data_IF_813107164791
#
_entry.id   IF_813107164791
#
_cell.length_a   1.000
_cell.length_b   1.000
_cell.length_c   1.000
_cell.angle_alpha   90.00
_cell.angle_beta   90.00
_cell.angle_gamma   90.00
#
_symmetry.space_group_name_H-M   'P 1'
#
loop_
_entity.id
_entity.type
_entity.pdbx_description
1 polymer ?
#
# COMPACT_ATOMS: atom_id res chain seq x y z
N UNK A 1 -20.02 -3.83 -3.01
CA UNK A 1 -18.54 -3.57 -1.92
C UNK A 1 -18.71 -4.32 -0.77
N UNK A 2 -17.85 -5.36 -0.97
CA UNK A 2 -17.35 -6.27 -0.06
C UNK A 2 -16.33 -6.07 1.09
N UNK A 3 -16.51 -5.81 2.59
CA UNK A 3 -15.64 -4.84 3.66
C UNK A 3 -15.54 -6.58 4.48
N UNK A 4 -13.99 -6.61 5.33
CA UNK A 4 -14.04 -7.25 5.91
C UNK A 4 -13.97 -9.05 5.48
N UNK A 5 -13.34 -9.12 4.18
CA UNK A 5 -13.60 -10.31 3.54
C UNK A 5 -11.89 -10.69 2.90
N UNK A 6 -11.32 -11.45 3.52
CA UNK A 6 -10.08 -11.89 2.65
C UNK A 6 -10.44 -13.06 1.50
N UNK A 7 -9.08 -12.38 0.71
CA UNK A 7 -9.26 -13.22 -0.66
C UNK A 7 -8.28 -13.84 -0.20
N UNK A 8 -8.30 -15.00 -0.42
CA UNK A 8 -7.45 -16.50 -0.44
C UNK A 8 -6.52 -16.91 -2.05
N UNK A 9 -7.16 -16.47 -2.76
CA UNK A 9 -6.01 -16.67 -4.15
C UNK A 9 -7.73 -16.39 -5.43
N UNK A 10 -6.66 -16.64 -6.37
CA UNK A 10 -7.33 -16.38 -8.15
C UNK A 10 -8.26 -17.43 -8.19
N UNK A 11 -9.70 -17.33 -8.88
CA UNK A 11 -10.17 -18.69 -9.47
C UNK A 11 -9.78 -18.66 -10.79
N UNK A 12 -8.77 -19.69 -11.67
CA UNK A 12 -9.01 -19.80 -12.90
C UNK A 12 -9.69 -21.35 -13.22
N UNK A 13 -10.41 -21.02 -14.20
CA UNK A 13 -10.35 -22.12 -15.58
C UNK A 13 -9.32 -22.29 -16.50
N UNK A 14 -8.52 -23.34 -16.25
CA UNK A 14 -7.92 -23.30 -17.29
C UNK A 14 -7.23 -22.14 -17.40
N UNK A 15 -6.54 -21.54 -18.12
CA UNK A 15 -5.77 -20.00 -18.57
C UNK A 15 -7.04 -18.83 -18.46
N UNK A 16 -7.96 -18.95 -17.80
CA UNK A 16 -8.52 -17.89 -17.47
C UNK A 16 -8.77 -17.50 -16.15
N UNK A 17 -8.92 -16.57 -15.25
CA UNK A 17 -9.03 -15.89 -14.19
C UNK A 17 -10.87 -15.68 -14.35
N UNK A 18 -11.40 -16.15 -13.16
CA UNK A 18 -12.86 -15.42 -13.24
C UNK A 18 -13.27 -15.42 -12.00
N UNK A 19 -12.54 -14.88 -11.30
CA UNK A 19 -12.74 -14.75 -9.92
C UNK A 19 -11.74 -14.26 -8.95
N UNK A 20 -12.02 -14.92 -7.52
CA UNK A 20 -11.63 -14.79 -6.28
C UNK A 20 -11.98 -15.45 -5.44
N UNK A 21 -11.36 -16.23 -5.03
CA UNK A 21 -11.87 -17.33 -3.61
C UNK A 21 -11.61 -16.34 -2.06
N UNK A 22 -12.75 -16.42 -1.10
CA UNK A 22 -12.55 -15.85 -0.03
C UNK A 22 -13.64 -16.92 0.76
N UNK A 23 -13.07 -16.33 2.12
CA UNK A 23 -13.30 -17.23 2.96
C UNK A 23 -15.08 -17.76 3.40
N UNK A 24 -15.65 -16.54 2.72
CA UNK A 24 -17.04 -17.14 2.34
C UNK A 24 -17.40 -17.54 1.03
N UNK A 25 -16.63 -18.01 0.29
CA UNK A 25 -16.71 -18.50 -1.12
C UNK A 25 -16.62 -18.26 -2.34
N UNK A 26 -16.74 -18.19 -3.70
CA UNK A 26 -16.16 -17.53 -4.35
C UNK A 26 -16.89 -16.15 -4.96
N UNK A 27 -16.05 -15.72 -5.23
CA UNK A 27 -16.64 -14.50 -5.86
C UNK A 27 -16.57 -14.42 -7.42
N UNK A 28 -17.21 -14.42 -7.90
CA UNK A 28 -16.98 -14.46 -9.61
C UNK A 28 -16.96 -12.86 -10.24
N UNK A 29 -16.05 -12.78 -11.40
CA UNK A 29 -16.14 -11.52 -12.30
C UNK A 29 -15.47 -11.87 -13.38
N UNK A 30 -15.83 -11.05 -14.31
CA UNK A 30 -15.16 -11.21 -15.83
C UNK A 30 -13.65 -10.68 -15.69
N UNK A 31 -13.24 -10.05 -14.86
CA UNK A 31 -11.75 -9.71 -14.72
C UNK A 31 -11.45 -9.37 -13.26
N UNK A 32 -10.34 -10.36 -12.98
CA UNK A 32 -9.53 -9.57 -11.50
C UNK A 32 -8.51 -8.51 -11.44
N UNK A 33 -8.44 -7.73 -10.49
CA UNK A 33 -7.47 -6.62 -10.78
C UNK A 33 -6.42 -7.12 -9.20
N UNK A 34 -5.71 -7.08 -8.64
CA UNK A 34 -5.01 -7.62 -7.68
C UNK A 34 -4.33 -6.26 -7.43
N UNK A 35 -4.65 -5.64 -6.73
CA UNK A 35 -4.04 -4.69 -5.62
C UNK A 35 -3.83 -4.53 -4.61
N UNK A 36 -3.16 -5.67 -4.38
CA UNK A 36 -3.29 -6.38 -2.95
C UNK A 36 -1.65 -6.15 -1.91
N UNK A 37 -0.99 -5.57 -2.83
CA UNK A 37 0.72 -4.91 -2.51
C UNK A 37 1.23 -6.48 -2.33
N UNK A 38 1.37 -6.39 -1.03
CA UNK A 38 2.86 -7.24 -0.84
C UNK A 38 2.16 -8.77 -0.93
N UNK A 39 0.65 -9.37 -1.08
CA UNK A 39 0.07 -10.28 -1.20
C UNK A 39 0.05 -10.47 -2.44
N UNK A 40 -0.13 -9.90 -3.67
CA UNK A 40 -0.18 -10.29 -4.70
C UNK A 40 0.69 -10.95 -5.26
N UNK A 41 2.29 -11.75 -4.74
CA UNK A 41 2.82 -12.85 -5.33
C UNK A 41 1.93 -14.26 -4.65
N UNK A 42 1.53 -13.82 -3.60
CA UNK A 42 1.04 -15.13 -3.13
C UNK A 42 -0.86 -15.27 -3.79
N UNK A 43 -1.09 -14.29 -4.25
CA UNK A 43 -2.86 -14.54 -4.84
C UNK A 43 -2.33 -15.12 -6.54
N UNK A 44 -1.31 -14.39 -6.96
CA UNK A 44 -1.30 -14.46 -8.53
C UNK A 44 -0.79 -15.70 -8.38
N UNK A 45 -0.07 -16.56 -7.66
CA UNK A 45 0.42 -18.39 -7.74
C UNK A 45 -0.41 -19.15 -7.91
N UNK A 46 -1.69 -18.63 -7.23
CA UNK A 46 -3.06 -19.64 -7.43
C UNK A 46 -3.15 -20.06 -8.73
N UNK A 47 -3.43 -18.95 -9.77
CA UNK A 47 -2.75 -19.01 -11.16
C UNK A 47 -2.25 -19.08 -11.74
N UNK A 48 -1.09 -19.90 -11.42
CA UNK A 48 0.25 -20.59 -12.38
C UNK A 48 0.90 -19.08 -12.50
N UNK A 49 0.45 -17.85 -11.83
CA UNK A 49 1.66 -16.40 -12.66
C UNK A 49 2.63 -16.25 -11.47
N UNK A 50 3.75 -16.33 -11.59
CA UNK A 50 4.72 -15.68 -11.11
C UNK A 50 4.87 -14.43 -11.24
N UNK A 51 4.80 -13.35 -10.13
CA UNK A 51 5.08 -11.93 -10.16
C UNK A 51 6.08 -11.60 -8.58
N UNK A 52 6.80 -10.71 -8.87
CA UNK A 52 7.82 -10.39 -8.12
C UNK A 52 7.68 -8.78 -7.63
N UNK A 53 7.02 -8.70 -5.85
CA UNK A 53 6.75 -7.73 -5.14
C UNK A 53 7.51 -7.75 -3.94
N UNK A 54 8.53 -7.24 -3.81
CA UNK A 54 9.50 -7.01 -2.19
C UNK A 54 8.66 -6.58 -1.30
N UNK A 55 8.74 -7.29 -0.42
CA UNK A 55 8.02 -6.31 1.10
C UNK A 55 9.30 -5.56 1.55
N UNK A 56 9.26 -4.39 1.63
CA UNK A 56 10.39 -3.14 2.11
C UNK A 56 9.39 -2.75 3.80
N UNK A 57 9.92 -3.26 4.97
CA UNK A 57 9.41 -2.77 5.74
C UNK A 57 9.90 -0.90 6.89
N UNK A 58 8.44 -0.21 6.79
CA UNK A 58 8.68 1.13 6.94
C UNK A 58 7.69 1.23 8.42
N UNK A 59 8.15 2.08 8.84
CA UNK A 59 7.59 2.47 10.48
C UNK A 59 6.62 3.59 10.44
N UNK A 60 5.37 3.23 10.52
CA UNK A 60 4.49 3.95 10.25
C UNK A 60 3.92 4.43 12.22
N UNK A 61 3.71 5.59 11.93
CA UNK A 61 3.85 6.83 13.55
C UNK A 61 2.36 7.40 13.06
N UNK A 62 2.23 7.53 14.39
CA UNK A 62 1.16 8.94 14.73
C UNK A 62 1.54 9.30 15.95
N UNK A 63 0.75 10.52 16.11
CA UNK A 63 1.09 11.45 16.94
C UNK A 63 0.37 12.42 16.96
N UNK A 64 -0.40 12.17 18.45
CA UNK A 64 -1.41 13.30 19.16
C UNK A 64 -0.85 15.24 19.12
N UNK A 65 -1.99 15.78 18.66
CA UNK A 65 -1.55 17.51 18.61
C UNK A 65 -2.95 17.88 19.57
N UNK A 66 -2.92 18.98 20.12
CA UNK A 66 -3.61 19.90 20.69
C UNK A 66 -4.90 20.29 19.85
N UNK A 67 -4.20 20.76 18.19
CA UNK A 67 -4.61 21.39 17.48
C UNK A 67 -3.80 20.97 16.09
N UNK A 68 -4.21 21.29 14.72
CA UNK A 68 -3.45 21.62 13.28
C UNK A 68 -1.79 22.09 14.01
N UNK A 69 -0.91 21.17 13.82
CA UNK A 69 0.71 21.84 14.26
C UNK A 69 1.22 22.26 12.60
N UNK A 70 0.99 21.25 11.65
CA UNK A 70 1.51 21.38 9.73
C UNK A 70 0.13 21.80 9.06
N UNK A 71 0.29 22.85 8.10
CA UNK A 71 -0.44 23.40 7.06
C UNK A 71 -0.14 22.16 6.06
N UNK A 72 -0.74 21.03 5.40
CA UNK A 72 -0.25 20.33 4.52
C UNK A 72 0.81 18.92 4.65
N UNK A 73 2.48 18.52 4.30
CA UNK A 73 3.46 18.16 4.53
C UNK A 73 4.38 18.81 4.41
N UNK A 74 5.34 18.36 5.56
CA UNK A 74 6.70 19.33 6.12
C UNK A 74 7.62 18.03 5.93
N UNK A 75 8.55 18.23 5.16
CA UNK A 75 9.89 17.64 5.20
C UNK A 75 10.72 18.20 5.52
N UNK A 76 11.56 17.87 6.22
CA UNK A 76 12.87 18.43 6.99
C UNK A 76 14.44 17.04 6.89
N UNK A 77 15.31 17.42 6.98
CA UNK A 77 16.77 16.15 6.99
C UNK A 77 15.87 15.04 8.16
N UNK A 78 15.31 15.24 9.30
CA UNK A 78 15.14 14.95 10.45
C UNK A 78 13.67 14.22 10.67
N UNK A 79 12.46 14.26 9.57
CA UNK A 79 11.37 14.15 9.92
C UNK A 79 10.59 14.48 8.66
N UNK A 80 10.02 13.74 7.91
CA UNK A 80 8.66 13.76 7.11
C UNK A 80 7.23 13.84 7.97
N UNK A 81 6.58 14.91 7.55
CA UNK A 81 5.53 14.63 8.33
C UNK A 81 3.94 15.01 7.76
N UNK A 82 2.63 15.06 8.13
CA UNK A 82 1.62 15.60 8.22
C UNK A 82 0.82 15.54 8.66
N UNK A 83 -0.38 16.92 8.65
CA UNK A 83 -1.58 17.06 9.54
C UNK A 83 -2.55 15.66 8.58
N UNK A 84 -2.92 14.71 9.96
CA UNK A 84 -4.21 13.86 9.16
C UNK A 84 -5.48 13.91 9.29
N UNK A 85 -5.50 14.83 10.91
CA UNK A 85 -7.16 15.56 11.08
C UNK A 85 -6.21 16.34 11.50
N UNK A 86 -7.29 17.14 12.40
CA UNK A 86 -7.29 18.38 13.46
C UNK A 86 -6.39 18.07 14.52
N UNK A 87 -6.14 16.75 15.17
CA UNK A 87 -5.49 16.46 16.34
C UNK A 87 -4.76 14.84 16.17
N UNK A 88 -4.12 14.97 15.00
CA UNK A 88 -3.23 13.62 14.65
C UNK A 88 -1.98 13.97 13.43
N UNK A 89 -0.84 14.03 13.88
CA UNK A 89 0.30 13.81 13.12
C UNK A 89 0.74 12.56 12.44
N UNK A 90 0.95 12.31 11.26
CA UNK A 90 1.62 11.16 11.23
C UNK A 90 3.15 11.33 10.24
N UNK A 91 3.77 10.07 10.35
CA UNK A 91 5.17 10.13 10.09
C UNK A 91 5.44 8.87 9.26
N UNK A 92 6.27 8.78 8.53
CA UNK A 92 6.75 7.26 8.18
C UNK A 92 8.37 7.17 7.98
N UNK A 93 8.90 6.26 8.65
CA UNK A 93 10.60 5.61 8.89
C UNK A 93 11.03 4.83 8.64
N UNK A 94 12.01 4.65 7.97
CA UNK A 94 12.77 3.84 7.23
C UNK A 94 12.82 2.52 8.35
N UNK A 95 12.53 1.41 8.57
CA UNK A 95 13.30 0.30 9.99
C UNK A 95 15.04 -0.18 9.31
N UNK A 96 15.33 0.08 10.03
CA UNK A 96 16.71 -0.44 10.00
C UNK A 96 17.13 -2.04 9.46
N UNK A 97 18.14 -2.43 8.87
CA UNK A 97 18.26 -3.67 8.82
C UNK A 97 18.76 -4.72 10.02
N UNK A 98 17.59 -5.42 9.76
CA UNK A 98 17.99 -6.34 11.39
C UNK A 98 17.26 -5.60 12.17
N UNK A 99 16.46 -4.48 12.29
CA UNK A 99 15.52 -4.57 13.49
C UNK A 99 14.64 -5.22 14.54
N UNK A 100 14.32 -5.60 15.30
CA UNK A 100 13.88 -6.45 16.18
C UNK A 100 13.73 -5.78 17.40
N UNK A 101 13.37 -4.94 17.95
CA UNK A 101 12.79 -4.21 18.83
C UNK A 101 11.59 -3.43 18.75
N UNK A 102 10.81 -2.49 19.77
CA UNK A 102 9.36 -2.07 19.44
C UNK A 102 9.38 -1.25 18.56
N UNK A 103 8.58 -0.71 17.76
CA UNK A 103 8.27 -0.03 17.00
C UNK A 103 7.86 1.37 17.76
N UNK A 104 8.05 1.44 18.39
CA UNK A 104 7.87 2.87 19.75
C UNK A 104 9.40 3.24 19.48
N UNK A 105 9.95 2.29 19.51
CA UNK A 105 11.61 3.01 19.60
C UNK A 105 12.38 3.92 17.95
N UNK A 106 11.67 3.27 17.14
CA UNK A 106 11.38 4.31 15.75
C UNK A 106 10.69 5.63 15.66
N UNK A 107 10.07 5.66 16.53
CA UNK A 107 8.98 6.52 16.75
C UNK A 107 10.04 8.21 17.40
N UNK A 108 10.59 7.49 18.33
CA UNK A 108 11.46 8.30 19.31
C UNK A 108 12.72 8.93 19.04
N UNK A 109 13.58 9.26 17.45
CA UNK A 109 14.13 10.58 17.19
C UNK A 109 13.44 11.27 16.51
N UNK A 110 12.28 11.33 15.59
CA UNK A 110 10.79 11.87 14.86
C UNK A 110 10.27 12.81 15.65
N UNK A 111 10.04 12.00 17.10
CA UNK A 111 8.98 12.73 18.34
C UNK A 111 10.08 14.13 19.12
N UNK A 112 11.33 13.45 19.23
CA UNK A 112 12.41 14.31 19.35
C UNK A 112 12.43 15.52 18.26
N UNK A 113 12.52 15.63 17.27
CA UNK A 113 12.68 16.11 16.34
C UNK A 113 11.87 17.15 16.41
N UNK A 114 10.34 16.55 16.07
CA UNK A 114 9.12 17.45 16.11
C UNK A 114 9.27 18.86 17.18
N UNK A 115 9.60 17.78 18.20
CA UNK A 115 9.21 18.54 19.92
C UNK A 115 10.71 20.03 19.94
N UNK A 116 11.39 19.76 19.19
CA UNK A 116 12.78 20.67 19.06
C UNK A 116 12.29 21.64 18.13
N UNK A 117 11.40 21.45 16.69
CA UNK A 117 11.89 22.16 15.72
C UNK A 117 10.73 22.70 15.15
N UNK A 118 9.03 22.76 16.12
CA UNK A 118 7.87 23.07 15.84
C UNK A 118 7.96 23.93 16.75
N UNK A 119 6.68 24.96 16.86
CA UNK A 119 6.34 25.71 17.47
C UNK A 119 4.98 25.15 18.41
N UNK A 120 4.94 24.82 19.25
CA UNK A 120 4.01 23.93 20.35
C UNK A 120 4.66 22.29 20.22
N UNK A 121 5.58 22.00 19.40
CA UNK A 121 5.78 21.13 19.72
C UNK A 121 6.05 20.07 20.57
N UNK A 122 6.80 20.67 21.72
CA UNK A 122 6.62 20.17 22.92
C UNK A 122 5.24 19.01 23.69
N UNK A 123 4.08 19.70 23.06
CA UNK A 123 2.78 18.84 23.46
C UNK A 123 2.53 17.72 22.94
N UNK A 124 3.22 17.64 21.48
CA UNK A 124 3.20 16.22 20.27
C UNK A 124 3.23 15.06 21.58
N UNK A 125 2.44 13.72 21.46
CA UNK A 125 2.52 12.81 22.45
C UNK A 125 2.60 11.64 21.02
N UNK A 126 3.47 10.51 21.32
CA UNK A 126 3.41 9.05 20.55
C UNK A 126 1.96 8.72 20.91
N UNK A 127 0.86 8.59 19.77
CA UNK A 127 -0.29 7.64 20.11
C UNK A 127 0.20 6.17 19.82
N UNK A 128 1.15 6.06 18.67
CA UNK A 128 0.98 4.58 17.80
C UNK A 128 2.04 4.87 17.03
N UNK A 129 3.08 3.47 16.90
CA UNK A 129 4.16 3.04 16.16
C UNK A 129 4.00 1.80 15.76
N UNK A 130 4.12 1.69 14.41
CA UNK A 130 4.06 0.08 13.44
C UNK A 130 4.33 -0.40 12.31
N UNK A 131 4.76 -0.99 12.51
CA UNK A 131 5.87 -1.64 11.10
C UNK A 131 4.75 -2.47 10.30
N UNK A 132 4.76 -1.70 9.24
CA UNK A 132 4.39 -2.53 7.86
C UNK A 132 4.98 -2.30 6.62
N UNK A 133 4.62 -3.28 5.83
CA UNK A 133 5.64 -3.63 4.55
C UNK A 133 4.99 -2.95 3.63
N UNK A 134 6.10 -2.10 2.92
CA UNK A 134 5.98 -1.24 1.70
C UNK A 134 5.66 -2.49 0.34
N UNK A 135 5.10 -2.27 -0.74
CA UNK A 135 5.24 -3.49 -1.77
C UNK A 135 6.32 -2.49 -2.61
N UNK A 136 7.02 -3.04 -3.15
CA UNK A 136 8.29 -2.91 -4.08
C UNK A 136 8.29 -3.29 -5.10
N UNK A 137 7.66 -3.65 -6.04
CA UNK A 137 7.81 -4.14 -7.48
C UNK A 137 8.97 -4.06 -7.87
N UNK A 138 9.63 -5.70 -8.68
CA UNK A 138 10.78 -5.58 -8.96
C UNK A 138 11.36 -5.03 -9.98
N UNK A 139 12.66 -4.04 -9.27
CA UNK A 139 13.03 -3.04 -9.86
C UNK A 139 12.52 -1.80 -9.51
N UNK A 140 11.76 -1.54 -8.67
CA UNK A 140 11.23 -0.19 -8.28
C UNK A 140 10.44 0.50 -9.54
N UNK A 141 9.98 -0.31 -10.34
CA UNK A 141 8.93 -0.08 -11.58
C UNK A 141 7.74 0.14 -10.81
N UNK A 142 6.56 0.78 -11.63
CA UNK A 142 5.41 0.27 -11.37
C UNK A 142 4.58 -1.07 -12.34
N UNK A 143 4.48 -2.07 -11.50
CA UNK A 143 3.61 -3.22 -12.30
C UNK A 143 2.23 -3.39 -11.95
N UNK A 144 2.00 -2.50 -13.47
CA UNK A 144 0.88 -2.39 -14.03
C UNK A 144 0.64 -3.06 -15.37
N UNK A 145 -0.75 -3.69 -15.95
CA UNK A 145 -0.66 -4.76 -16.91
C UNK A 145 -1.69 -5.89 -16.50
N UNK A 146 -1.88 -6.24 -17.64
CA UNK A 146 -2.32 -7.79 -17.77
C UNK A 146 -0.90 -8.97 -17.46
N UNK A 147 -1.50 -10.01 -17.10
CA UNK A 147 -0.79 -11.16 -16.40
C UNK A 147 -0.55 -11.64 -18.11
N UNK A 148 0.74 -12.43 -18.09
CA UNK A 148 1.15 -12.87 -18.89
C UNK A 148 0.64 -14.33 -19.23
N UNK A 149 0.02 -15.18 -20.06
CA UNK A 149 -0.36 -16.74 -19.75
C UNK A 149 -1.66 -16.94 -19.11
N UNK A 150 -1.84 -16.20 -18.85
CA UNK A 150 -3.27 -16.04 -18.32
C UNK A 150 -4.59 -14.65 -18.71
N UNK A 151 -5.46 -15.26 -19.33
CA UNK A 151 -7.01 -13.97 -19.36
C UNK A 151 -7.45 -13.63 -17.68
N UNK A 152 -8.15 -12.18 -18.13
CA UNK A 152 -8.88 -11.75 -17.07
C UNK A 152 -8.15 -11.72 -15.54
N UNK A 153 -6.51 -11.55 -15.39
CA UNK A 153 -6.11 -10.97 -14.65
C UNK A 153 -5.24 -9.65 -14.79
N UNK A 154 -5.58 -9.01 -13.87
CA UNK A 154 -4.95 -7.46 -13.84
C UNK A 154 -3.98 -7.42 -12.78
N UNK A 155 -2.43 -6.77 -12.99
CA UNK A 155 -1.43 -6.51 -11.45
C UNK A 155 -1.30 -5.26 -11.83
N UNK A 156 -1.47 -5.11 -10.08
CA UNK A 156 -1.55 -2.91 -10.16
C UNK A 156 -1.11 -3.33 -9.11
N UNK A 157 0.70 -3.27 -8.87
CA UNK A 157 1.77 -3.18 -7.75
C UNK A 157 2.68 -1.52 -8.22
N UNK A 158 2.65 -0.66 -7.31
CA UNK A 158 3.51 -0.07 -7.18
C UNK A 158 3.69 0.80 -6.20
N UNK A 159 5.17 1.64 -5.75
CA UNK A 159 5.24 2.54 -4.37
C UNK A 159 5.81 3.88 -5.14
N UNK A 160 5.01 5.25 -4.49
CA UNK A 160 4.45 5.05 -3.99
C UNK A 160 2.97 5.14 -4.38
N UNK A 161 1.84 3.89 -3.93
CA UNK A 161 0.89 3.36 -4.15
C UNK A 161 -0.06 4.35 -3.78
N UNK A 162 -0.14 4.77 -2.65
CA UNK A 162 -0.84 6.05 -2.14
C UNK A 162 -1.22 7.18 -2.52
N UNK A 163 -0.49 7.91 -2.61
CA UNK A 163 0.30 8.93 -3.48
C UNK A 163 -0.29 9.18 -5.07
N UNK A 164 -0.03 8.03 -6.13
CA UNK A 164 -0.03 7.61 -7.32
C UNK A 164 -1.34 7.09 -7.57
N UNK A 165 -2.57 6.42 -6.58
CA UNK A 165 -3.80 6.47 -6.71
C UNK A 165 -4.37 6.14 -7.52
N UNK A 166 -4.99 7.82 -7.67
CA UNK A 166 -5.79 8.48 -8.56
C UNK A 166 -5.74 7.95 -10.08
N UNK A 167 -4.46 8.18 -10.44
CA UNK A 167 -3.27 8.02 -11.76
C UNK A 167 -3.52 6.71 -12.14
N UNK A 168 -2.85 5.71 -11.21
CA UNK A 168 -3.21 4.19 -10.61
C UNK A 168 -4.85 3.62 -11.53
N UNK A 169 -5.84 4.33 -10.72
CA UNK A 169 -6.82 3.95 -11.16
C UNK A 169 -7.45 4.46 -12.27
N UNK A 170 -7.20 5.89 -12.61
CA UNK A 170 -7.56 5.94 -13.99
C UNK A 170 -6.62 5.36 -15.31
N UNK A 171 -5.48 4.89 -14.86
CA UNK A 171 -4.33 4.05 -15.65
C UNK A 171 -5.12 2.48 -16.17
N UNK A 172 -5.63 1.91 -14.95
CA UNK A 172 -5.77 0.67 -14.77
C UNK A 172 -7.52 0.82 -15.93
N UNK A 173 -8.29 1.70 -15.43
CA UNK A 173 -9.46 2.13 -16.27
C UNK A 173 -9.43 1.94 -17.91
N UNK A 174 -8.41 3.37 -17.93
CA UNK A 174 -8.06 3.09 -19.06
C UNK A 174 -7.52 1.91 -20.24
N UNK A 175 -6.79 0.96 -19.82
CA UNK A 175 -6.58 -0.37 -19.84
C UNK A 175 -7.54 -1.52 -19.99
N UNK A 176 -8.29 -1.55 -19.56
CA UNK A 176 -9.28 -2.41 -19.56
C UNK A 176 -10.79 -1.46 -21.09
N UNK A 177 -11.01 -0.36 -20.85
CA UNK A 177 -11.17 0.32 -22.22
C UNK A 177 -10.89 0.09 -23.32
N UNK A 178 -9.68 -0.18 -23.77
CA UNK A 178 -8.49 0.06 -24.85
C UNK A 178 -8.99 -1.83 -24.95
N UNK A 179 -9.01 -2.54 -23.85
CA UNK A 179 -9.00 -4.14 -23.84
C UNK A 179 -10.53 -4.39 -24.46
N UNK A 180 -11.60 -3.79 -24.28
CA UNK A 180 -13.26 -4.35 -24.71
C UNK A 180 -12.99 -3.76 -26.20
N UNK A 181 -12.32 -2.53 -26.76
CA UNK A 181 -12.41 -2.47 -27.88
C UNK A 181 -11.80 -3.35 -28.93
N UNK A 182 -11.09 -3.98 -28.53
CA UNK A 182 -10.03 -4.97 -29.59
C UNK A 182 -10.88 -6.07 -29.53
N UNK A 183 -11.94 -6.74 -28.63
CA UNK A 183 -12.51 -7.67 -29.15
C UNK A 183 -14.00 -7.86 -29.20
N UNK A 184 -14.39 -6.50 -29.82
CA UNK A 184 -15.34 -6.28 -30.48
C UNK A 184 -15.40 -5.85 -32.61
#
# INVERSE_FOLDING_TARGET
MYSDVSALGVLAEGMRVCGVMTADGPVYGSATVLAAGTAIPGLAASAGVDVEVDASPCCLIRFSTPYPLVNGILSSPDFEIRQLDDTTLIAAEDVPVGFSGDARELAGPTLRAIRSQLEDGDQVELIEAVVADRPIPRGGRPLLGFAEGVSGLYLAATHPAIILSGAIGAHVAGDFARASTLDG
#
